data_IF_844762535684
#
_entry.id   IF_844762535684
#
_cell.length_a   1.000
_cell.length_b   1.000
_cell.length_c   1.000
_cell.angle_alpha   90.00
_cell.angle_beta   90.00
_cell.angle_gamma   90.00
#
_symmetry.space_group_name_H-M   'P 1'
#
loop_
_entity.id
_entity.type
_entity.pdbx_description
1 polymer ?
#
# COMPACT_ATOMS: atom_id res chain seq x y z
N UNK A 1 16.47 -18.95 -30.09
CA UNK A 1 16.52 -19.36 -28.51
C UNK A 1 15.97 -17.62 -27.20
N UNK A 2 14.74 -18.13 -27.14
CA UNK A 2 14.41 -17.02 -26.69
C UNK A 2 14.60 -17.48 -25.02
N UNK A 3 15.31 -16.40 -24.29
CA UNK A 3 15.83 -16.00 -23.34
C UNK A 3 14.66 -16.47 -22.20
N UNK A 4 14.20 -18.08 -21.80
CA UNK A 4 13.52 -17.62 -20.40
C UNK A 4 13.21 -16.20 -19.61
N UNK A 5 12.66 -15.01 -19.30
CA UNK A 5 12.87 -14.18 -18.28
C UNK A 5 12.27 -14.76 -16.72
N UNK A 6 12.98 -15.16 -16.12
CA UNK A 6 12.63 -15.52 -14.68
C UNK A 6 12.07 -14.31 -14.08
N UNK A 7 10.49 -14.32 -14.45
CA UNK A 7 10.01 -13.07 -13.72
C UNK A 7 9.19 -13.81 -12.42
N UNK A 8 9.71 -12.97 -11.52
CA UNK A 8 9.29 -13.62 -10.06
C UNK A 8 8.43 -12.58 -9.51
N UNK A 9 7.02 -13.28 -9.28
CA UNK A 9 5.91 -12.34 -9.23
C UNK A 9 5.35 -13.79 -8.27
N UNK A 10 5.02 -12.92 -6.78
CA UNK A 10 4.64 -13.55 -5.91
C UNK A 10 3.27 -12.68 -5.27
N UNK A 11 2.05 -13.06 -5.08
CA UNK A 11 0.69 -12.61 -4.68
C UNK A 11 0.57 -13.28 -3.51
N UNK A 12 0.86 -12.68 -1.94
CA UNK A 12 0.70 -13.23 -0.75
C UNK A 12 -0.34 -12.28 -0.31
N UNK A 13 -1.60 -13.55 0.44
CA UNK A 13 -2.51 -13.28 1.21
C UNK A 13 -2.31 -13.96 2.74
N UNK A 14 -2.27 -12.86 3.85
CA UNK A 14 -1.77 -13.23 5.26
C UNK A 14 -3.23 -12.86 5.58
N UNK A 15 -4.24 -13.85 6.28
CA UNK A 15 -4.98 -13.65 7.29
C UNK A 15 -4.79 -13.83 8.64
N UNK A 16 -4.47 -12.54 9.38
CA UNK A 16 -3.72 -12.14 10.56
C UNK A 16 -5.08 -12.85 11.99
N UNK A 17 -4.42 -13.83 12.45
CA UNK A 17 -5.10 -14.41 13.49
C UNK A 17 -4.83 -13.18 14.82
N UNK A 18 -4.61 -11.89 14.67
CA UNK A 18 -4.12 -11.09 15.32
C UNK A 18 -5.20 -10.64 16.08
N UNK A 19 -5.29 -10.12 16.99
CA UNK A 19 -6.33 -9.43 18.01
C UNK A 19 -6.85 -7.92 17.27
N UNK A 20 -6.05 -7.11 16.52
CA UNK A 20 -6.43 -5.81 15.76
C UNK A 20 -6.58 -6.26 14.10
N UNK A 21 -5.29 -7.01 13.57
CA UNK A 21 -5.78 -6.68 12.26
C UNK A 21 -6.43 -8.06 12.00
N UNK A 22 -7.35 -8.46 11.02
CA UNK A 22 -7.64 -8.90 9.92
C UNK A 22 -6.94 -9.40 8.81
N UNK A 23 -6.20 -8.72 8.18
CA UNK A 23 -5.56 -9.74 6.90
C UNK A 23 -4.51 -8.50 6.23
N UNK A 24 -3.74 -8.65 6.22
CA UNK A 24 -2.87 -8.04 4.72
C UNK A 24 -2.50 -8.52 3.77
N UNK A 25 -2.31 -7.88 2.26
CA UNK A 25 -2.08 -8.15 1.50
C UNK A 25 -1.06 -7.81 0.56
N UNK A 26 0.01 -8.39 -0.05
CA UNK A 26 1.29 -8.27 -0.75
C UNK A 26 1.11 -8.44 -1.99
N UNK A 27 2.21 -7.60 -2.47
CA UNK A 27 2.63 -7.84 -4.10
C UNK A 27 4.29 -7.63 -4.40
N UNK A 28 4.26 -8.95 -4.80
CA UNK A 28 5.86 -8.84 -5.03
C UNK A 28 6.29 -8.89 -6.48
N UNK A 29 6.80 -7.89 -7.78
CA UNK A 29 6.56 -8.46 -8.82
C UNK A 29 7.94 -7.79 -9.45
N UNK A 30 8.90 -8.69 -9.81
CA UNK A 30 10.05 -8.42 -10.54
C UNK A 30 9.98 -8.78 -11.79
N UNK A 31 11.01 -8.06 -12.48
CA UNK A 31 11.53 -8.49 -14.14
C UNK A 31 12.90 -9.10 -13.84
N UNK A 32 13.27 -9.34 -13.00
CA UNK A 32 14.77 -10.19 -12.74
C UNK A 32 15.89 -8.98 -13.34
N UNK A 33 15.49 -7.94 -13.63
CA UNK A 33 16.33 -7.22 -14.17
C UNK A 33 16.76 -5.92 -13.33
N UNK A 34 15.73 -4.86 -13.67
CA UNK A 34 15.65 -3.81 -13.18
C UNK A 34 14.00 -3.09 -12.14
N UNK A 35 12.81 -3.88 -12.60
CA UNK A 35 11.70 -3.37 -11.70
C UNK A 35 11.85 -4.44 -10.69
N UNK A 36 11.48 -4.08 -9.80
CA UNK A 36 11.00 -4.61 -8.20
C UNK A 36 10.38 -4.02 -7.66
N UNK A 37 8.90 -4.37 -8.01
CA UNK A 37 8.15 -3.77 -7.02
C UNK A 37 7.33 -4.45 -5.86
N UNK A 38 7.57 -3.74 -4.85
CA UNK A 38 6.95 -4.40 -3.26
C UNK A 38 5.83 -3.31 -2.46
N UNK A 39 4.71 -4.04 -2.92
CA UNK A 39 3.25 -3.46 -2.25
C UNK A 39 2.80 -3.98 -1.17
N UNK A 40 2.61 -3.19 -0.19
CA UNK A 40 1.73 -4.18 0.95
C UNK A 40 0.74 -3.26 1.37
N UNK A 41 -0.27 -3.57 2.00
CA UNK A 41 -1.61 -3.05 2.61
C UNK A 41 -2.03 -3.90 3.72
N UNK A 42 -1.68 -3.60 4.70
CA UNK A 42 -2.39 -3.97 6.53
C UNK A 42 -3.96 -3.67 6.55
N UNK A 43 -4.80 -4.33 6.54
CA UNK A 43 -6.17 -3.92 7.01
C UNK A 43 -6.96 -4.04 8.62
N UNK A 44 -6.75 -3.16 9.59
CA UNK A 44 -7.30 -3.37 10.86
C UNK A 44 -8.98 -4.12 10.86
N UNK A 45 -9.11 -4.68 11.58
CA UNK A 45 -10.53 -5.25 12.41
C UNK A 45 -11.17 -3.86 12.02
N UNK A 46 -12.64 -4.11 11.67
CA UNK A 46 -13.34 -2.61 11.56
C UNK A 46 -14.20 -2.79 12.72
N UNK A 47 -15.16 -1.03 12.98
CA UNK A 47 -15.54 -0.64 13.71
C UNK A 47 -14.92 0.22 15.16
N UNK A 48 -13.78 0.47 14.09
CA UNK A 48 -12.86 1.47 15.52
C UNK A 48 -12.67 2.61 14.07
N UNK A 49 -12.95 2.66 12.85
CA UNK A 49 -12.45 3.99 12.34
C UNK A 49 -10.94 4.13 11.86
N UNK A 50 -10.30 2.80 12.33
CA UNK A 50 -8.62 3.18 11.92
C UNK A 50 -8.61 2.86 10.43
N UNK A 51 -7.28 3.53 9.77
CA UNK A 51 -6.99 3.71 8.84
C UNK A 51 -5.93 2.25 8.39
N UNK A 52 -5.78 1.37 7.24
CA UNK A 52 -5.00 0.98 6.71
C UNK A 52 -3.95 1.41 6.96
N UNK A 53 -2.56 0.34 6.85
CA UNK A 53 -1.30 0.95 7.01
C UNK A 53 -0.86 0.58 5.26
N UNK A 54 -0.62 1.02 4.75
CA UNK A 54 -0.03 1.25 3.12
C UNK A 54 1.65 1.09 3.01
N UNK A 55 2.20 0.75 2.07
CA UNK A 55 3.54 0.65 1.78
C UNK A 55 3.71 -0.27 0.39
N UNK A 56 4.67 1.05 -0.15
CA UNK A 56 4.85 1.00 -1.94
C UNK A 56 7.10 1.17 -1.82
N UNK A 57 7.11 0.47 -2.21
CA UNK A 57 8.51 0.18 -2.70
C UNK A 57 8.90 0.09 -3.89
N UNK A 58 8.77 0.45 -4.63
CA UNK A 58 8.89 0.88 -6.46
C UNK A 58 10.04 0.95 -7.20
N UNK A 59 10.89 -0.18 -7.32
CA UNK A 59 11.91 0.22 -7.75
C UNK A 59 11.94 0.47 -9.43
N UNK A 60 12.19 1.41 -10.31
CA UNK A 60 12.23 1.34 -11.85
C UNK A 60 13.52 1.32 -12.88
N UNK A 61 14.59 1.51 -11.95
CA UNK A 61 16.00 1.38 -12.34
C UNK A 61 16.90 1.67 -10.70
N UNK A 62 18.37 1.52 -10.70
CA UNK A 62 19.21 1.98 -9.49
C UNK A 62 19.07 3.64 -9.41
N UNK A 63 18.29 3.91 -9.95
CA UNK A 63 18.65 5.56 -10.10
C UNK A 63 17.05 6.31 -9.72
N UNK A 64 16.18 4.98 -10.11
CA UNK A 64 14.82 5.73 -9.63
C UNK A 64 13.67 4.84 -8.71
N UNK A 65 13.81 4.87 -7.57
CA UNK A 65 13.08 4.18 -6.42
C UNK A 65 12.09 5.24 -5.96
N UNK A 66 10.64 4.76 -5.60
CA UNK A 66 9.81 5.03 -4.94
C UNK A 66 9.62 4.70 -3.86
N UNK A 67 9.71 5.32 -2.45
CA UNK A 67 9.12 4.68 -1.40
C UNK A 67 7.95 5.26 -0.93
N UNK A 68 7.30 4.70 -0.63
CA UNK A 68 5.64 5.51 0.01
C UNK A 68 5.08 4.53 1.16
N UNK A 69 4.81 5.29 2.23
CA UNK A 69 4.36 5.08 3.89
C UNK A 69 3.04 5.53 3.67
N UNK A 70 2.12 5.20 4.23
CA UNK A 70 0.58 5.96 4.17
C UNK A 70 -0.34 5.22 5.59
N UNK A 71 -1.20 6.02 5.83
CA UNK A 71 -2.17 5.91 6.53
C UNK A 71 -3.57 5.85 5.94
N UNK A 72 -4.00 4.94 5.16
CA UNK A 72 -5.11 5.17 4.30
C UNK A 72 -6.32 4.84 4.94
N UNK A 73 -7.43 6.22 5.36
CA UNK A 73 -8.67 5.97 5.95
C UNK A 73 -9.94 5.50 4.97
N UNK A 74 -10.91 4.52 5.67
CA UNK A 74 -11.83 4.02 4.70
C UNK A 74 -12.76 5.14 4.46
N UNK A 75 -12.55 6.22 5.37
CA UNK A 75 -14.24 7.38 4.55
C UNK A 75 -13.32 8.62 4.01
N UNK A 76 -13.36 8.80 2.77
CA UNK A 76 -12.78 10.05 1.38
C UNK A 76 -13.30 11.10 1.89
N UNK A 77 -11.63 11.79 1.92
CA UNK A 77 -11.88 13.40 2.68
C UNK A 77 -11.68 13.44 3.82
N UNK A 78 -11.37 12.29 4.62
CA UNK A 78 -11.24 12.57 5.82
C UNK A 78 -9.91 12.98 5.85
N UNK A 79 -9.84 14.01 6.91
CA UNK A 79 -8.33 15.01 6.68
C UNK A 79 -7.64 14.04 8.01
N UNK A 80 -6.91 12.75 7.82
CA UNK A 80 -6.30 12.09 8.71
C UNK A 80 -5.05 12.74 9.01
N UNK A 81 -4.77 12.57 10.43
CA UNK A 81 -3.16 13.36 10.98
C UNK A 81 -2.61 12.37 11.97
N UNK A 82 -1.44 12.03 12.26
CA UNK A 82 -0.86 11.48 12.93
C UNK A 82 0.17 12.38 13.57
N UNK A 83 -0.38 13.03 14.92
CA UNK A 83 1.05 13.85 15.66
C UNK A 83 2.36 13.42 15.63
N UNK A 84 3.55 14.32 14.97
CA UNK A 84 4.77 13.80 15.20
C UNK A 84 5.53 13.35 14.35
N UNK A 85 4.61 13.41 12.76
CA UNK A 85 5.18 12.44 11.59
C UNK A 85 5.46 13.74 10.62
N UNK A 86 5.92 13.60 9.73
CA UNK A 86 6.08 14.84 9.02
C UNK A 86 5.02 14.68 7.91
N UNK A 87 4.56 16.17 7.59
CA UNK A 87 3.61 16.02 6.66
C UNK A 87 3.72 15.63 5.32
N UNK A 88 3.15 15.52 4.62
CA UNK A 88 2.97 14.96 3.07
C UNK A 88 3.03 16.45 2.33
N UNK A 89 4.32 16.07 1.15
CA UNK A 89 4.06 17.41 0.07
C UNK A 89 2.98 17.07 -0.60
N UNK A 90 2.55 18.50 -1.28
CA UNK A 90 0.99 18.12 -1.66
C UNK A 90 0.70 18.43 -3.37
N UNK A 91 2.31 17.82 -3.83
CA UNK A 91 2.66 17.78 -5.05
C UNK A 91 2.64 16.82 -6.34
N UNK A 92 2.36 15.43 -5.45
CA UNK A 92 2.18 14.12 -5.56
C UNK A 92 0.95 13.64 -6.58
N UNK A 93 0.87 13.41 -7.78
CA UNK A 93 -0.12 13.47 -8.56
C UNK A 93 -1.38 12.24 -8.17
N UNK A 94 -0.90 11.08 -7.51
CA UNK A 94 -1.72 10.00 -6.73
C UNK A 94 -2.23 9.90 -5.47
N UNK A 95 -1.39 10.66 -4.55
CA UNK A 95 -1.10 10.87 -3.43
C UNK A 95 -1.45 12.07 -2.57
N UNK A 96 -2.96 12.63 -2.89
CA UNK A 96 -3.40 13.67 -2.65
C UNK A 96 -4.03 13.52 -1.42
N UNK A 97 -3.83 14.39 -0.04
CA UNK A 97 -4.44 13.95 1.31
C UNK A 97 -5.46 14.51 1.18
N UNK A 98 -6.77 13.86 1.89
CA UNK A 98 -7.81 14.10 1.73
C UNK A 98 -8.76 13.28 0.39
N UNK A 99 -8.08 12.77 -0.14
CA UNK A 99 -8.79 11.10 -0.83
C UNK A 99 -8.39 9.67 -0.42
N UNK A 100 -8.74 9.93 1.17
CA UNK A 100 -8.46 8.43 1.76
C UNK A 100 -6.69 8.36 2.51
N UNK A 101 -5.92 9.52 1.68
CA UNK A 101 -5.13 9.22 2.23
C UNK A 101 -4.62 10.19 3.44
N UNK A 102 -3.19 10.59 4.24
CA UNK A 102 -3.22 10.84 5.37
C UNK A 102 -2.40 12.20 4.98
N UNK A 103 -2.39 13.20 6.09
CA UNK A 103 -1.65 14.56 5.67
C UNK A 103 -0.09 14.13 6.23
N UNK A 104 0.08 12.91 6.76
CA UNK A 104 1.80 12.31 6.70
C UNK A 104 2.08 11.27 5.68
N UNK A 105 1.07 11.74 4.56
CA UNK A 105 1.88 10.93 3.60
C UNK A 105 3.40 11.13 3.11
N UNK A 106 4.09 9.66 3.66
CA UNK A 106 5.98 10.01 3.26
C UNK A 106 6.04 9.21 1.55
N UNK A 107 6.45 10.03 0.88
CA UNK A 107 6.75 9.66 -0.74
C UNK A 107 7.87 10.09 -0.64
N UNK A 108 9.16 9.26 -0.84
CA UNK A 108 10.55 9.74 -1.97
C UNK A 108 10.63 9.26 -2.92
N UNK A 109 11.46 10.19 -3.64
CA UNK A 109 12.31 9.44 -4.93
C UNK A 109 14.01 9.74 -4.71
N UNK A 110 14.28 8.46 -4.71
CA UNK A 110 15.78 8.07 -4.31
C UNK A 110 16.65 7.16 -5.31
N UNK A 111 17.59 6.79 -5.00
CA UNK A 111 18.17 5.59 -5.80
C UNK A 111 18.84 4.69 -4.68
N UNK A 112 19.42 3.66 -5.61
CA UNK A 112 19.43 2.42 -4.44
C UNK A 112 20.75 2.85 -3.31
N UNK A 113 21.29 3.54 -3.47
CA UNK A 113 22.60 4.02 -2.17
C UNK A 113 21.40 4.77 -1.14
N UNK A 114 19.94 5.27 -1.00
CA UNK A 114 19.79 6.30 -0.31
C UNK A 114 18.60 5.36 -0.07
N UNK A 115 17.89 4.05 -0.20
CA UNK A 115 16.87 3.29 0.54
C UNK A 115 17.27 2.41 2.12
N UNK A 116 17.99 2.70 2.33
CA UNK A 116 18.33 2.34 3.94
C UNK A 116 18.27 3.46 4.94
N UNK A 117 18.33 4.39 4.40
CA UNK A 117 18.14 6.09 5.05
C UNK A 117 16.86 6.14 5.35
N UNK A 118 16.16 5.65 4.82
CA UNK A 118 14.50 6.14 5.06
C UNK A 118 13.81 4.22 5.62
N UNK A 119 14.91 3.69 5.94
CA UNK A 119 14.58 2.48 6.93
C UNK A 119 13.95 3.17 8.74
N UNK A 120 14.55 4.35 9.21
CA UNK A 120 14.12 4.33 10.50
C UNK A 120 12.55 5.32 10.57
N UNK A 121 12.30 6.09 9.15
CA UNK A 121 10.98 6.35 8.76
C UNK A 121 10.10 5.43 8.74
N UNK A 122 10.58 4.10 8.07
CA UNK A 122 9.29 3.11 7.96
C UNK A 122 9.27 2.34 9.52
N UNK A 123 10.22 2.20 10.21
CA UNK A 123 9.90 1.94 12.10
C UNK A 123 8.97 2.77 12.52
N UNK A 124 8.95 4.03 12.79
CA UNK A 124 8.51 5.13 12.93
C UNK A 124 6.97 4.76 12.66
N UNK A 125 6.63 4.53 11.11
CA UNK A 125 5.32 4.56 10.93
C UNK A 125 4.77 3.21 11.21
N UNK A 126 5.00 2.25 10.83
CA UNK A 126 4.63 1.20 11.81
C UNK A 126 4.51 1.45 13.15
N UNK A 127 5.66 1.59 13.98
CA UNK A 127 4.95 2.12 15.18
C UNK A 127 4.10 2.51 15.54
N UNK A 128 3.72 3.72 15.14
CA UNK A 128 2.81 4.48 15.04
C UNK A 128 1.08 3.99 14.81
N UNK A 129 1.52 2.38 13.92
CA UNK A 129 0.18 2.03 13.14
C UNK A 129 -0.07 1.51 14.28
N UNK A 130 1.32 0.37 15.06
CA UNK A 130 0.66 -0.53 16.62
C UNK A 130 0.26 0.32 17.14
N UNK A 131 0.42 1.28 17.87
CA UNK A 131 -0.34 2.58 18.66
C UNK A 131 -1.57 2.58 18.44
N UNK A 132 -1.67 2.85 17.44
CA UNK A 132 -3.76 3.12 17.15
C UNK A 132 -3.92 1.88 17.52
N UNK A 133 -3.72 0.59 16.77
CA UNK A 133 -4.31 -0.29 16.80
C UNK A 133 -4.71 -0.57 18.00
N UNK A 134 -3.73 -0.71 18.85
CA UNK A 134 -3.47 -0.79 20.43
C UNK A 134 -4.27 0.13 20.83
N UNK A 135 -4.16 1.20 21.13
CA UNK A 135 -5.22 2.16 21.77
C UNK A 135 -6.86 2.25 21.28
N UNK A 136 -6.90 1.71 20.06
CA UNK A 136 -8.54 1.76 19.74
C UNK A 136 -8.88 0.10 19.61
N UNK A 137 -8.39 -0.53 19.53
CA UNK A 137 -8.77 -1.87 19.89
C UNK A 137 -10.24 -2.74 19.51
N UNK A 138 -9.87 -2.35 17.64
CA UNK A 138 -11.08 -2.78 16.76
C UNK A 138 -11.64 -4.24 17.40
N UNK A 139 -12.93 -4.09 16.89
CA UNK A 139 -14.26 -5.25 17.31
C UNK A 139 -14.79 -6.29 16.34
N UNK A 140 -14.48 -5.60 15.03
CA UNK A 140 -15.50 -6.19 14.44
C UNK A 140 -14.72 -6.68 13.23
N UNK A 141 -15.37 -7.57 12.35
CA UNK A 141 -14.82 -8.36 11.19
C UNK A 141 -15.56 -7.73 9.48
N UNK A 142 -16.34 -6.84 10.22
CA UNK A 142 -17.33 -6.54 8.58
C UNK A 142 -16.38 -5.62 8.31
N UNK A 143 -15.83 -5.61 7.04
CA UNK A 143 -14.58 -5.55 5.80
C UNK A 143 -15.95 -4.45 5.09
N UNK A 144 -17.18 -3.83 5.28
CA UNK A 144 -18.42 -2.69 4.48
C UNK A 144 -17.46 -1.32 4.51
N UNK A 145 -17.08 -1.03 5.84
CA UNK A 145 -16.17 0.11 5.65
C UNK A 145 -15.20 0.73 4.88
N UNK A 146 -14.71 -0.62 4.22
CA UNK A 146 -13.10 -0.25 3.04
C UNK A 146 -13.55 -0.31 1.39
N UNK A 147 -15.32 -0.36 1.38
CA UNK A 147 -15.31 -0.70 0.12
C UNK A 147 -15.19 0.38 -0.60
N UNK A 148 -15.24 1.54 -0.74
CA UNK A 148 -14.77 2.87 -0.99
C UNK A 148 -13.82 3.25 -1.35
N UNK A 149 -12.45 3.03 -0.21
CA UNK A 149 -11.62 3.14 -0.34
C UNK A 149 -10.84 1.68 -1.37
N UNK A 150 -11.56 0.46 -1.44
CA UNK A 150 -10.99 -0.11 -2.56
C UNK A 150 -11.59 0.42 -4.01
N UNK A 151 -12.77 0.84 -4.12
CA UNK A 151 -13.32 1.00 -5.20
C UNK A 151 -12.22 2.43 -6.01
N UNK A 152 -11.95 3.12 -4.80
CA UNK A 152 -11.16 4.44 -5.16
C UNK A 152 -9.46 3.84 -5.65
N UNK A 153 -8.96 3.32 -5.17
CA UNK A 153 -7.53 2.54 -4.91
C UNK A 153 -7.67 1.38 -6.55
N UNK A 154 -8.45 0.67 -6.64
CA UNK A 154 -8.78 -0.09 -7.87
C UNK A 154 -8.66 0.95 -9.38
N UNK A 155 -9.53 2.02 -9.46
CA UNK A 155 -9.47 2.69 -10.38
C UNK A 155 -8.43 3.76 -10.14
N UNK A 156 -7.60 4.12 -9.47
CA UNK A 156 -6.69 5.17 -9.60
C UNK A 156 -5.35 4.50 -9.25
N UNK A 157 -5.25 3.61 -8.84
CA UNK A 157 -3.66 3.15 -8.83
C UNK A 157 -2.72 2.25 -9.94
N UNK A 158 -2.10 2.59 -10.41
CA UNK A 158 -1.03 2.55 -11.50
C UNK A 158 -0.77 1.08 -11.91
N UNK A 159 -1.00 0.58 -10.61
CA UNK A 159 -0.34 -0.69 -10.73
C UNK A 159 -1.41 -1.92 -11.88
N UNK A 160 -2.68 -1.48 -11.87
CA UNK A 160 -3.53 -1.92 -12.94
C UNK A 160 -2.98 -1.60 -14.37
N UNK A 161 -2.41 -0.34 -14.69
CA UNK A 161 -1.69 -0.81 -15.82
C UNK A 161 -1.18 -1.33 -16.32
N UNK A 162 0.18 -1.84 -15.36
CA UNK A 162 1.63 -2.14 -15.15
C UNK A 162 1.25 -3.45 -15.54
N UNK A 163 -0.03 -4.05 -14.78
CA UNK A 163 -0.22 -5.09 -14.67
C UNK A 163 -0.67 -5.83 -15.85
N UNK A 164 -1.31 -4.96 -16.85
CA UNK A 164 -1.97 -5.07 -18.14
C UNK A 164 -1.14 -5.30 -18.86
N UNK A 165 -0.33 -4.59 -18.87
CA UNK A 165 1.09 -4.40 -20.17
C UNK A 165 1.42 -5.85 -20.07
N UNK A 166 1.48 -6.40 -18.80
CA UNK A 166 2.74 -7.84 -18.66
C UNK A 166 1.69 -9.11 -18.69
N UNK A 167 0.55 -8.91 -18.11
CA UNK A 167 -0.41 -9.92 -17.93
C UNK A 167 -1.57 -9.96 -19.18
N UNK A 168 -2.00 -9.07 -19.73
CA UNK A 168 -3.16 -8.88 -20.14
C UNK A 168 -4.21 -7.88 -19.63
N UNK A 169 -5.01 -7.67 -20.09
CA UNK A 169 -6.31 -6.40 -19.39
C UNK A 169 -6.77 -7.34 -18.36
N UNK A 170 -7.82 -8.51 -18.69
CA UNK A 170 -8.61 -9.51 -17.91
C UNK A 170 -8.13 -9.78 -16.79
N UNK A 171 -6.12 -10.22 -16.61
CA UNK A 171 -5.38 -11.11 -15.83
C UNK A 171 -5.19 -10.14 -14.78
N UNK A 172 -5.19 -8.63 -15.70
CA UNK A 172 -5.03 -7.92 -14.53
C UNK A 172 -5.80 -7.39 -13.68
N UNK A 173 -7.29 -6.95 -14.36
CA UNK A 173 -8.46 -6.62 -13.47
C UNK A 173 -8.96 -7.57 -12.44
N UNK A 174 -8.11 -8.68 -12.73
CA UNK A 174 -8.70 -9.72 -11.70
C UNK A 174 -7.67 -9.99 -10.35
N UNK A 175 -6.50 -9.33 -10.92
CA UNK A 175 -5.43 -9.40 -9.99
C UNK A 175 -5.84 -8.15 -8.83
N UNK A 176 -5.99 -6.62 -9.45
CA UNK A 176 -6.43 -6.15 -8.79
C UNK A 176 -8.01 -5.97 -7.97
N UNK A 177 -8.66 -6.23 -8.54
CA UNK A 177 -10.17 -6.12 -8.13
C UNK A 177 -10.14 -7.62 -6.95
N UNK A 178 -9.65 -8.80 -7.76
CA UNK A 178 -9.83 -9.78 -6.60
C UNK A 178 -8.92 -10.33 -5.13
N UNK A 179 -7.91 -9.55 -6.11
CA UNK A 179 -6.41 -9.83 -4.77
C UNK A 179 -6.23 -8.36 -4.24
N UNK A 180 -5.70 -7.46 -4.72
CA UNK A 180 -5.41 -6.31 -4.39
C UNK A 180 -5.92 -5.36 -3.50
N UNK A 181 -7.12 -5.03 -4.51
CA UNK A 181 -8.37 -4.33 -3.76
C UNK A 181 -9.53 -5.11 -3.32
N UNK A 182 -9.04 -6.20 -2.47
CA UNK A 182 -10.42 -6.97 -2.20
C UNK A 182 -10.69 -7.44 -0.91
N UNK A 183 -12.02 -5.97 -0.80
CA UNK A 183 -11.54 -6.13 1.12
C UNK A 183 -12.19 -7.55 1.36
N UNK A 184 -13.47 -7.92 0.73
CA UNK A 184 -14.69 -9.22 0.85
C UNK A 184 -13.94 -10.61 0.42
#
# INVERSE_FOLDING_TARGET
MGSEMCIRDSLNAIDHSHKYLLKSRQVDISDGKNVDIFNCIAYPKTGSNLPCFGMDLMKFSPKKIIIVFDFQHPVENYLFEVPGLPYGRGDNRFFEPGNHFSKNIYIQYVNEYEVDAHLPMFEKYLQCYIDMLEATKPTGEDTTEYKDFDAYMTKLDPVGGFLAGKFGKEKADSLVNDFLFAYG
#
